data_IF_689540421648
#
_entry.id   IF_689540421648
#
_cell.length_a   1.000
_cell.length_b   1.000
_cell.length_c   1.000
_cell.angle_alpha   90.00
_cell.angle_beta   90.00
_cell.angle_gamma   90.00
#
_symmetry.space_group_name_H-M   'P 1'
#
loop_
_entity.id
_entity.type
_entity.pdbx_description
1 polymer ?
#
# COMPACT_ATOMS: atom_id res chain seq x y z
N UNK A 1 -1.60 14.39 -8.17
CA UNK A 1 -3.07 13.23 -6.98
C UNK A 1 -3.00 12.22 -7.13
N UNK A 2 -3.25 11.21 -8.17
CA UNK A 2 -3.72 9.76 -7.72
C UNK A 2 -2.26 9.20 -6.93
N UNK A 3 -1.22 9.60 -7.59
CA UNK A 3 -0.30 8.83 -6.57
C UNK A 3 -0.12 9.05 -4.96
N UNK A 4 -0.55 10.66 -5.00
CA UNK A 4 -0.36 11.00 -3.53
C UNK A 4 -1.58 10.25 -2.90
N UNK A 5 -3.00 10.01 -3.79
CA UNK A 5 -3.68 9.07 -2.94
C UNK A 5 -3.33 7.92 -2.46
N UNK A 6 -3.11 7.07 -3.18
CA UNK A 6 -2.53 5.68 -3.34
C UNK A 6 -1.85 5.54 -2.65
N UNK A 7 -0.99 6.51 -2.11
CA UNK A 7 0.22 6.50 -0.62
C UNK A 7 -0.66 6.36 0.54
N UNK A 8 -1.49 7.67 0.70
CA UNK A 8 -2.17 7.55 1.89
C UNK A 8 -3.49 6.62 1.99
N UNK A 9 -3.96 5.93 0.79
CA UNK A 9 -4.58 4.77 1.50
C UNK A 9 -3.91 3.39 2.07
N UNK A 10 -2.70 3.33 1.38
CA UNK A 10 -1.96 2.27 1.93
C UNK A 10 -1.05 2.65 3.40
N UNK A 11 -0.93 3.96 3.55
CA UNK A 11 -0.25 4.44 4.99
C UNK A 11 -2.04 4.24 6.35
N UNK A 12 -2.95 4.35 5.63
CA UNK A 12 -4.07 4.20 6.13
C UNK A 12 -4.35 2.94 6.27
N UNK A 13 -3.38 1.58 6.16
CA UNK A 13 -3.53 0.19 6.06
C UNK A 13 -4.71 -0.44 5.21
N UNK A 14 -5.03 0.39 4.50
CA UNK A 14 -6.27 -0.08 3.17
C UNK A 14 -5.32 -1.23 2.19
N UNK A 15 -6.17 -2.34 2.19
CA UNK A 15 -5.26 -3.57 1.20
C UNK A 15 -4.88 -2.76 -0.11
N UNK A 16 -3.86 -3.30 -0.52
CA UNK A 16 -3.53 -2.81 -2.01
C UNK A 16 -3.99 -3.34 -3.14
N UNK A 17 -5.06 -4.41 -3.33
CA UNK A 17 -6.17 -4.78 -4.18
C UNK A 17 -7.55 -3.62 -4.02
N UNK A 18 -7.66 -3.25 -2.91
CA UNK A 18 -8.81 -2.42 -2.86
C UNK A 18 -8.41 -0.89 -3.57
N UNK A 19 -7.05 -0.51 -3.35
CA UNK A 19 -6.41 0.40 -3.74
C UNK A 19 -6.47 0.06 -5.17
N UNK A 20 -6.03 -0.56 -5.93
CA UNK A 20 -6.37 -0.95 -7.17
C UNK A 20 -7.38 -0.57 -7.52
N UNK A 21 -8.43 -1.33 -7.25
CA UNK A 21 -10.12 -0.93 -7.55
C UNK A 21 -10.05 0.01 -7.85
N UNK A 22 -10.01 1.20 -6.11
CA UNK A 22 -10.29 2.57 -6.24
C UNK A 22 -9.53 3.49 -7.62
N UNK A 23 -8.29 2.81 -7.86
CA UNK A 23 -7.47 3.58 -8.86
C UNK A 23 -8.07 3.38 -10.04
N UNK A 24 -8.53 2.43 -10.34
CA UNK A 24 -8.91 1.83 -12.00
C UNK A 24 -7.70 0.58 -12.62
N UNK A 25 -6.66 0.71 -11.72
CA UNK A 25 -5.57 -0.48 -12.38
C UNK A 25 -6.17 -1.82 -13.28
N UNK A 26 -6.39 -1.58 -14.23
CA UNK A 26 -6.37 -3.28 -14.63
C UNK A 26 -5.24 -4.10 -14.05
N UNK A 27 -4.20 -3.82 -13.41
CA UNK A 27 -3.42 -5.02 -13.17
C UNK A 27 -2.83 -4.87 -11.99
N UNK A 28 -2.79 -5.16 -11.17
CA UNK A 28 -1.90 -5.31 -9.54
C UNK A 28 -0.53 -4.94 -9.76
N UNK A 29 0.25 -5.04 -10.60
CA UNK A 29 1.53 -4.88 -11.01
C UNK A 29 1.86 -3.41 -11.28
N UNK A 30 0.87 -2.65 -11.93
CA UNK A 30 1.01 -1.01 -11.45
C UNK A 30 0.87 -0.43 -10.38
N UNK A 31 -0.12 -1.43 -9.30
CA UNK A 31 -0.58 -0.86 -7.53
C UNK A 31 0.83 -1.25 -7.10
N UNK A 32 1.40 -2.18 -7.06
CA UNK A 32 2.31 -2.64 -6.71
C UNK A 32 3.69 -2.07 -6.42
N UNK A 33 3.99 -0.67 -7.41
CA UNK A 33 4.94 0.30 -7.60
C UNK A 33 4.76 1.02 -6.16
N UNK A 34 3.76 1.28 -5.33
CA UNK A 34 3.48 1.85 -4.36
C UNK A 34 3.71 1.21 -3.13
N UNK A 35 4.20 -0.29 -2.93
CA UNK A 35 4.09 -1.23 -1.95
C UNK A 35 5.85 -0.52 -1.85
N UNK A 36 7.05 -0.41 -2.50
CA UNK A 36 8.16 -0.72 -2.00
C UNK A 36 8.73 0.65 -1.33
N UNK A 37 7.54 1.67 -1.37
CA UNK A 37 7.98 3.07 -0.01
C UNK A 37 7.74 1.80 0.71
N UNK A 38 7.09 1.35 1.47
CA UNK A 38 6.01 0.48 2.46
C UNK A 38 7.32 -0.80 3.32
N UNK A 39 8.45 -0.94 2.60
CA UNK A 39 9.23 -2.19 3.16
C UNK A 39 9.58 -1.86 4.84
N UNK A 40 9.89 -0.61 4.68
CA UNK A 40 10.15 0.20 6.25
C UNK A 40 8.67 0.42 7.01
N UNK A 41 7.52 0.48 6.48
CA UNK A 41 6.52 0.72 7.56
C UNK A 41 5.70 -0.59 8.01
N UNK A 42 5.91 -1.54 6.56
CA UNK A 42 5.80 -2.93 6.82
C UNK A 42 6.19 -3.66 8.14
N UNK A 43 7.73 -3.31 7.80
CA UNK A 43 8.90 -4.00 8.98
C UNK A 43 8.25 -3.06 10.26
N UNK A 44 7.80 -1.76 10.37
CA UNK A 44 6.87 -1.36 11.83
C UNK A 44 6.14 -1.63 12.41
N UNK A 45 4.81 -2.29 11.13
CA UNK A 45 3.79 -2.52 11.33
C UNK A 45 3.82 -3.72 11.93
N UNK A 46 4.61 -4.75 11.60
CA UNK A 46 4.89 -6.55 11.80
C UNK A 46 5.59 -6.40 13.12
N UNK A 47 6.60 -5.49 13.67
CA UNK A 47 7.15 -5.34 15.01
C UNK A 47 5.90 -4.70 16.10
N UNK A 48 5.25 -3.88 15.51
CA UNK A 48 3.77 -3.26 16.45
C UNK A 48 3.06 -4.49 16.61
N UNK A 49 2.53 -5.23 15.54
CA UNK A 49 1.96 -5.89 15.79
C UNK A 49 2.56 -7.18 16.58
N UNK A 50 3.81 -7.60 16.81
CA UNK A 50 4.31 -8.46 17.44
C UNK A 50 4.52 -10.00 16.50
N UNK A 51 4.44 -9.70 15.55
CA UNK A 51 4.52 -10.69 14.27
C UNK A 51 6.13 -11.26 14.04
N UNK A 52 7.21 -10.27 14.31
CA UNK A 52 8.50 -9.86 14.60
C UNK A 52 8.96 -9.53 15.04
#
# INVERSE_FOLDING_TARGET
LRHTRAIELLKAQVPVTIVQQILGHASLSTTAMYLRYSASETRRILKDRGVI
#
